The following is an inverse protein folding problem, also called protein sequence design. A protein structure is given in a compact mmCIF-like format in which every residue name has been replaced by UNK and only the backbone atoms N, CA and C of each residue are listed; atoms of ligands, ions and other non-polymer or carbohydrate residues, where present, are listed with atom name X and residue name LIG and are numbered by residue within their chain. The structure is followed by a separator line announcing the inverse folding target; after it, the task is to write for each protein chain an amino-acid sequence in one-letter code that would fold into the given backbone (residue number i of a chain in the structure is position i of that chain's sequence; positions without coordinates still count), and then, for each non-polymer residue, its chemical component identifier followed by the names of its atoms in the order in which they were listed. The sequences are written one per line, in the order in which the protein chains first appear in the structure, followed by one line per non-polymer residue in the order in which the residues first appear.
data_IF_824394246394
#
_entry.id   IF_824394246394
#
_cell.length_a   1.000
_cell.length_b   1.000
_cell.length_c   1.000
_cell.angle_alpha   90.00
_cell.angle_beta   90.00
_cell.angle_gamma   90.00
#
_symmetry.space_group_name_H-M   'P 1'
#
loop_
_entity.id
_entity.type
_entity.pdbx_description
1 polymer ?
#
# COMPACT_ATOMS: atom_id res chain seq x y z
N UNK A 1 46.23 -15.91 16.22
CA UNK A 1 44.88 -15.59 16.70
C UNK A 1 44.05 -16.65 16.53
N UNK A 2 43.20 -16.70 17.94
CA UNK A 2 42.23 -17.87 18.25
C UNK A 2 41.17 -17.33 17.34
N UNK A 3 40.49 -18.95 16.63
CA UNK A 3 39.37 -18.61 16.07
C UNK A 3 37.74 -17.99 16.08
N UNK A 4 38.29 -17.81 17.85
CA UNK A 4 36.72 -17.28 18.85
C UNK A 4 36.72 -15.69 18.42
N UNK A 5 37.79 -15.10 18.01
CA UNK A 5 38.47 -13.66 18.01
C UNK A 5 37.80 -13.46 16.37
N UNK A 6 38.27 -13.88 15.42
CA UNK A 6 37.76 -14.10 14.40
C UNK A 6 36.55 -13.80 14.23
N UNK A 7 35.35 -14.61 14.75
CA UNK A 7 33.98 -14.61 14.75
C UNK A 7 33.69 -13.71 15.81
N UNK A 8 34.11 -13.02 16.69
CA UNK A 8 33.57 -11.95 17.28
C UNK A 8 34.05 -10.52 16.06
N UNK A 9 34.85 -10.57 15.31
CA UNK A 9 35.41 -9.65 14.65
C UNK A 9 33.85 -9.69 13.60
N UNK A 10 33.67 -10.83 12.71
CA UNK A 10 32.67 -10.71 11.94
C UNK A 10 31.42 -10.47 12.76
N UNK A 11 31.18 -10.77 13.88
CA UNK A 11 29.94 -10.10 14.45
C UNK A 11 30.00 -9.13 14.29
N UNK A 12 30.91 -8.09 15.31
CA UNK A 12 30.96 -7.13 15.34
C UNK A 12 30.65 -6.15 14.49
N UNK A 13 31.41 -6.43 13.11
CA UNK A 13 30.86 -6.05 11.45
C UNK A 13 30.06 -5.63 11.38
N UNK A 14 29.05 -6.91 10.92
CA UNK A 14 27.66 -7.24 10.67
C UNK A 14 27.09 -6.02 11.05
N UNK A 15 27.03 -5.65 12.26
CA UNK A 15 26.09 -4.82 13.07
C UNK A 15 26.40 -2.95 12.66
N UNK A 16 27.54 -2.98 11.99
CA UNK A 16 28.19 -1.56 12.09
C UNK A 16 27.69 -1.61 10.19
N UNK A 17 27.94 -2.67 9.28
CA UNK A 17 27.58 -2.56 7.80
C UNK A 17 26.37 -2.94 7.69
N UNK A 18 24.84 -3.06 8.63
CA UNK A 18 24.09 -2.88 8.43
C UNK A 18 23.35 -1.60 8.91
N UNK A 19 23.78 -1.25 9.83
CA UNK A 19 23.58 0.45 9.95
C UNK A 19 24.09 1.02 9.06
N UNK A 20 25.14 1.16 8.24
CA UNK A 20 25.60 2.04 7.29
C UNK A 20 24.52 1.44 5.92
N UNK A 21 24.43 0.49 5.50
CA UNK A 21 23.22 0.20 4.77
C UNK A 21 22.21 0.67 4.44
N UNK A 22 21.43 0.76 6.03
CA UNK A 22 20.29 1.36 6.60
C UNK A 22 20.46 2.94 6.22
N UNK A 23 21.52 3.51 6.35
CA UNK A 23 22.03 5.07 6.37
C UNK A 23 21.25 5.03 7.80
N UNK A 24 21.91 5.09 9.29
CA UNK A 24 21.11 5.21 10.09
C UNK A 24 19.46 5.34 10.68
N UNK A 25 18.54 4.51 9.64
CA UNK A 25 16.78 4.60 8.93
C UNK A 25 17.08 3.14 10.31
N UNK A 26 16.19 3.51 11.11
CA UNK A 26 15.81 2.82 12.15
C UNK A 26 14.62 1.18 11.98
N UNK A 27 14.52 1.33 10.47
CA UNK A 27 13.21 0.74 9.94
C UNK A 27 13.51 -0.57 10.34
N UNK A 28 12.72 -1.32 10.83
CA UNK A 28 12.87 -2.72 10.69
C UNK A 28 12.80 -3.55 9.50
N UNK A 29 14.18 -4.24 9.41
CA UNK A 29 14.14 -4.91 8.18
C UNK A 29 12.27 -5.83 7.73
N UNK A 30 11.49 -5.56 6.27
CA UNK A 30 10.67 -6.49 6.65
C UNK A 30 11.32 -7.89 6.41
N UNK A 31 10.98 -9.09 6.89
CA UNK A 31 11.02 -10.47 6.83
C UNK A 31 11.10 -11.09 5.49
N UNK A 32 12.49 -11.60 4.89
CA UNK A 32 12.78 -12.29 4.07
C UNK A 32 11.58 -12.88 3.22
N UNK A 33 11.21 -12.85 2.29
CA UNK A 33 9.69 -13.30 2.11
C UNK A 33 10.05 -14.72 1.75
N UNK A 34 10.82 -15.29 1.58
CA UNK A 34 11.33 -17.21 1.14
C UNK A 34 11.21 -17.76 3.19
N UNK A 35 11.61 -17.03 4.17
CA UNK A 35 11.26 -17.21 5.21
C UNK A 35 9.52 -17.55 5.81
N UNK A 36 9.53 -18.25 6.75
CA UNK A 36 8.37 -18.66 7.26
C UNK A 36 7.69 -17.44 8.06
N UNK A 37 8.28 -16.96 8.50
CA UNK A 37 7.83 -15.34 9.02
C UNK A 37 7.33 -15.02 7.75
N UNK A 38 8.31 -14.68 6.95
CA UNK A 38 7.75 -13.55 6.05
C UNK A 38 6.00 -14.04 5.02
N UNK A 39 6.36 -15.51 5.05
CA UNK A 39 4.79 -15.84 4.26
C UNK A 39 3.85 -16.13 5.06
N UNK A 40 4.19 -16.03 6.67
CA UNK A 40 2.73 -15.83 7.58
C UNK A 40 2.66 -14.34 7.40
N UNK A 41 3.30 -12.92 7.49
CA UNK A 41 3.36 -12.01 7.14
C UNK A 41 2.86 -11.57 6.14
N UNK A 42 3.07 -12.40 5.04
CA UNK A 42 2.07 -11.89 3.41
C UNK A 42 0.83 -12.48 3.46
N UNK A 43 0.43 -13.93 4.06
CA UNK A 43 -0.43 -14.32 4.52
C UNK A 43 -1.76 -13.65 5.41
N UNK A 44 -1.05 -12.86 6.37
CA UNK A 44 -2.01 -11.57 6.62
C UNK A 44 -2.32 -10.75 6.18
N UNK A 45 -1.08 -10.32 5.56
CA UNK A 45 -1.33 -9.19 4.17
C UNK A 45 -2.81 -9.29 3.70
N UNK A 46 -2.49 -10.65 2.83
CA UNK A 46 -3.05 -10.87 1.90
C UNK A 46 -4.80 -11.11 2.23
N UNK A 47 -4.79 -11.90 3.47
CA UNK A 47 -6.13 -11.48 4.23
C UNK A 47 -6.72 -10.52 4.68
N UNK A 48 -6.22 -9.38 5.17
CA UNK A 48 -6.05 -7.86 5.11
C UNK A 48 -6.91 -7.47 4.34
N UNK A 49 -6.37 -7.48 3.16
CA UNK A 49 -6.81 -7.18 1.85
C UNK A 49 -8.10 -7.77 1.35
N UNK A 50 -8.24 -8.85 1.50
CA UNK A 50 -9.63 -9.38 1.42
C UNK A 50 -10.98 -9.25 2.37
N UNK A 51 -10.45 -8.56 3.24
CA UNK A 51 -11.96 -8.09 4.41
C UNK A 51 -12.01 -6.77 4.30
N UNK A 52 -13.49 -6.30 4.54
CA UNK A 52 -13.34 -5.16 4.33
C UNK A 52 -12.59 -4.40 5.64
N UNK A 53 -12.07 -2.72 5.45
CA UNK A 53 -11.38 -2.24 6.68
C UNK A 53 -12.07 -2.19 7.64
N UNK A 54 -11.46 -1.74 8.86
CA UNK A 54 -12.14 -1.93 10.01
C UNK A 54 -12.28 -0.04 10.53
N UNK A 55 -13.35 -0.05 11.09
CA UNK A 55 -13.62 1.64 11.43
C UNK A 55 -12.98 2.46 11.37
N UNK A 56 -12.06 1.99 12.05
CA UNK A 56 -10.86 2.99 12.34
C UNK A 56 -9.21 2.36 11.80
N UNK A 57 -9.78 2.17 10.51
CA UNK A 57 -8.55 1.85 9.35
C UNK A 57 -9.00 3.09 8.08
N UNK A 58 -8.24 3.31 7.44
CA UNK A 58 -8.28 4.45 6.42
C UNK A 58 -8.91 3.51 4.93
N UNK A 59 -9.42 4.10 4.29
CA UNK A 59 -10.67 3.91 3.61
C UNK A 59 -9.42 3.46 2.42
N UNK A 60 -10.05 2.27 1.44
CA UNK A 60 -8.96 2.06 0.27
C UNK A 60 -9.65 2.54 -0.77
N UNK A 61 -8.81 3.70 -1.41
CA UNK A 61 -9.26 3.76 -2.47
C UNK A 61 -8.34 3.11 -3.95
N UNK A 62 -9.27 2.63 -5.17
CA UNK A 62 -8.70 1.57 -6.00
C UNK A 62 -9.29 2.36 -7.85
N UNK A 63 -8.53 2.79 -8.13
CA UNK A 63 -9.09 3.43 -9.24
C UNK A 63 -9.49 2.26 -10.34
N UNK A 64 -11.26 2.36 -10.77
CA UNK A 64 -11.44 1.01 -11.76
C UNK A 64 -11.23 1.36 -12.91
N UNK A 65 -11.42 3.07 -14.02
CA UNK A 65 -11.35 3.12 -14.71
C UNK A 65 -10.07 2.53 -16.15
N UNK A 66 -11.04 2.73 -17.41
CA UNK A 66 -9.70 1.90 -17.94
C UNK A 66 -8.62 3.26 -18.37
N UNK A 67 -7.51 2.59 -18.78
CA UNK A 67 -6.66 3.78 -18.68
C UNK A 67 -6.81 4.60 -20.03
N UNK A 68 -7.21 6.24 -20.12
CA UNK A 68 -7.92 6.75 -21.27
C UNK A 68 -9.04 7.06 -21.00
N UNK A 69 -9.74 6.56 -20.20
CA UNK A 69 -11.69 7.03 -20.18
C UNK A 69 -12.10 8.43 -20.16
N UNK A 70 -12.82 8.65 -20.33
CA UNK A 70 -12.94 10.60 -20.31
C UNK A 70 -14.00 10.03 -18.93
N UNK A 71 -14.22 9.02 -17.86
CA UNK A 71 -14.59 9.02 -16.55
C UNK A 71 -13.86 8.34 -16.22
N UNK A 72 -12.94 8.96 -14.71
CA UNK A 72 -12.68 8.24 -14.07
C UNK A 72 -13.49 7.96 -12.81
N UNK A 73 -13.08 6.65 -12.29
CA UNK A 73 -14.09 5.76 -11.36
C UNK A 73 -12.81 5.00 -10.66
N UNK A 74 -13.24 5.69 -9.58
CA UNK A 74 -12.67 5.48 -8.12
C UNK A 74 -13.69 4.86 -6.62
N UNK A 75 -13.06 3.27 -6.71
CA UNK A 75 -14.07 2.61 -6.40
C UNK A 75 -13.57 2.81 -4.75
N UNK A 76 -14.20 3.04 -3.61
CA UNK A 76 -13.82 3.49 -2.44
C UNK A 76 -14.18 2.61 -1.41
N UNK A 77 -13.34 1.47 -0.57
CA UNK A 77 -13.63 0.58 0.43
C UNK A 77 -13.49 1.55 1.86
N UNK A 78 -14.96 1.08 2.39
CA UNK A 78 -14.68 1.77 3.76
C UNK A 78 -15.48 0.58 4.83
N UNK A 79 -15.01 0.11 6.45
CA UNK A 79 -16.17 -0.81 7.27
C UNK A 79 -17.09 -0.47 6.80
N UNK A 80 -18.04 0.69 6.47
CA UNK A 80 -19.67 0.76 6.46
C UNK A 80 -20.18 0.04 5.13
N UNK A 81 -19.26 0.05 4.09
CA UNK A 81 -19.69 -0.27 2.90
C UNK A 81 -18.44 0.08 1.65
N UNK A 82 -18.86 -0.41 0.72
CA UNK A 82 -17.61 0.07 -0.68
C UNK A 82 -18.91 0.66 -1.63
N UNK A 83 -18.26 2.22 -1.48
CA UNK A 83 -19.33 3.16 -2.81
C UNK A 83 -18.14 3.57 -4.30
N UNK A 84 -18.53 3.68 -5.22
CA UNK A 84 -17.79 4.22 -6.25
C UNK A 84 -18.18 5.83 -6.90
N UNK A 85 -17.05 6.63 -7.03
CA UNK A 85 -17.18 8.18 -7.08
C UNK A 85 -16.98 7.66 -8.76
N UNK A 86 -17.57 8.66 -9.31
CA UNK A 86 -17.24 9.21 -10.65
C UNK A 86 -17.02 10.14 -10.93
N UNK A 87 -15.68 10.49 -11.16
CA UNK A 87 -15.45 11.96 -11.95
C UNK A 87 -15.15 12.42 -12.86
N UNK A 88 -15.77 13.25 -14.07
CA UNK A 88 -15.57 13.72 -15.35
C UNK A 88 -14.48 14.29 -15.40
N UNK A 89 -13.24 13.73 -16.37
CA UNK A 89 -12.32 15.11 -16.85
C UNK A 89 -12.36 16.25 -17.36
N UNK A 90 -12.16 17.67 -16.27
CA UNK A 90 -12.35 18.93 -16.53
C UNK A 90 -11.64 19.64 -17.94
N UNK A 91 -10.69 18.82 -18.73
CA UNK A 91 -10.34 19.07 -19.95
C UNK A 91 -11.58 19.32 -20.97
N UNK A 92 -12.33 18.47 -20.80
CA UNK A 92 -13.32 18.78 -22.00
C UNK A 92 -14.82 19.81 -21.49
N UNK A 93 -14.92 20.17 -19.98
CA UNK A 93 -15.83 21.03 -20.57
C UNK A 93 -15.41 22.28 -20.77
N UNK A 94 -15.43 22.42 -22.22
CA UNK A 94 -16.15 23.79 -23.33
C UNK A 94 -17.46 23.74 -23.54
N UNK A 95 -18.42 24.08 -23.04
CA UNK A 95 -19.67 24.35 -23.21
C UNK A 95 -20.78 24.37 -22.01
N UNK A 96 -21.32 25.46 -22.54
CA UNK A 96 -22.31 25.30 -21.26
C UNK A 96 -22.73 23.95 -20.68
N UNK A 97 -23.06 24.20 -19.32
CA UNK A 97 -24.56 23.36 -18.38
C UNK A 97 -23.50 22.32 -17.40
N UNK A 98 -23.82 22.84 -16.10
CA UNK A 98 -23.53 22.87 -15.11
C UNK A 98 -22.08 21.61 -14.58
N UNK A 99 -21.32 22.47 -13.59
CA UNK A 99 -20.96 21.86 -13.00
C UNK A 99 -21.26 20.22 -12.11
N UNK A 100 -21.42 19.43 -12.69
CA UNK A 100 -21.78 18.27 -12.39
C UNK A 100 -20.98 17.38 -11.37
N UNK A 101 -20.89 17.78 -9.82
CA UNK A 101 -20.08 17.18 -8.77
C UNK A 101 -19.63 16.00 -8.90
N UNK A 102 -19.21 15.01 -7.97
CA UNK A 102 -19.12 13.98 -7.99
C UNK A 102 -20.20 12.87 -7.88
N UNK A 103 -20.42 12.09 -8.97
CA UNK A 103 -21.63 11.55 -8.30
C UNK A 103 -21.25 10.08 -7.66
N UNK A 104 -22.16 9.87 -6.83
CA UNK A 104 -21.73 8.39 -6.03
C UNK A 104 -22.52 7.75 -6.22
N UNK A 105 -22.11 6.48 -6.56
CA UNK A 105 -23.23 5.07 -6.50
C UNK A 105 -22.80 3.60 -6.15
N UNK A 106 -23.80 3.08 -5.73
CA UNK A 106 -23.45 1.38 -5.21
C UNK A 106 -22.38 0.86 -6.53
N UNK A 107 -21.03 0.44 -6.17
CA UNK A 107 -19.99 -0.03 -7.40
C UNK A 107 -20.76 -1.80 -7.20
N UNK A 108 -20.15 -1.92 -8.67
CA UNK A 108 -20.40 -3.32 -8.87
C UNK A 108 -19.42 -4.20 -8.14
#
# INVERSE_FOLDING_TARGET
MPAADLLRLTLYNAGKVDNELRQGKLAPLPPAKDTLRGKIDAAFEAAHQAVKPKWYEAAKVSEISAPGSLTRVYKIRTALGTYCITVADASRSGGSGTQRGPLYSNCP
#
